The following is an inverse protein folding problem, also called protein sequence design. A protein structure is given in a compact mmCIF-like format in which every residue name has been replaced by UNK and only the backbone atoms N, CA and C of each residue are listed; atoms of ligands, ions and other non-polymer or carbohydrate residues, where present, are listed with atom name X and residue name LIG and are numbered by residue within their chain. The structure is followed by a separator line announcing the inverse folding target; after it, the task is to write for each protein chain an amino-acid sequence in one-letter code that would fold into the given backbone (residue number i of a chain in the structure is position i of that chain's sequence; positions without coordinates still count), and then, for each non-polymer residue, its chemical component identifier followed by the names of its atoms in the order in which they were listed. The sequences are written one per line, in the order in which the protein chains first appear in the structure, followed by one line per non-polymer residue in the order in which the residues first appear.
data_IF_988075122036
#
_entry.id   IF_988075122036
#
_cell.length_a   1.000
_cell.length_b   1.000
_cell.length_c   1.000
_cell.angle_alpha   90.00
_cell.angle_beta   90.00
_cell.angle_gamma   90.00
#
_symmetry.space_group_name_H-M   'P 1'
#
loop_
_entity.id
_entity.type
_entity.pdbx_description
1 polymer ?
#
# COMPACT_ATOMS: atom_id res chain seq x y z
N UNK A 1 -7.49 -14.61 -17.88
CA UNK A 1 -8.09 -14.94 -16.29
C UNK A 1 -6.55 -15.84 -15.60
N UNK A 2 -5.76 -14.49 -14.57
CA UNK A 2 -4.64 -14.50 -14.05
C UNK A 2 -4.84 -15.47 -12.63
N UNK A 3 -4.61 -16.64 -12.53
CA UNK A 3 -4.26 -17.42 -11.29
C UNK A 3 -3.79 -16.53 -10.30
N UNK A 4 -4.12 -15.59 -9.36
CA UNK A 4 -3.47 -15.42 -8.34
C UNK A 4 -2.69 -15.93 -7.56
N UNK A 5 -1.48 -16.15 -7.77
CA UNK A 5 -0.72 -17.83 -6.92
C UNK A 5 -0.24 -16.48 -6.12
N UNK A 6 -0.79 -17.36 -4.60
CA UNK A 6 -0.25 -16.47 -3.50
C UNK A 6 1.24 -16.65 -3.50
N UNK A 7 2.06 -15.47 -3.37
CA UNK A 7 3.92 -15.37 -3.51
C UNK A 7 3.83 -14.82 -2.50
N UNK A 8 4.72 -15.52 -1.37
CA UNK A 8 5.34 -15.13 -0.34
C UNK A 8 6.48 -14.58 -0.38
N UNK A 9 7.12 -13.51 -0.24
CA UNK A 9 8.46 -12.88 -0.24
C UNK A 9 9.00 -12.72 1.11
N UNK A 10 10.45 -12.71 1.32
CA UNK A 10 10.87 -12.75 2.91
C UNK A 10 11.33 -11.47 2.83
N UNK A 11 11.68 -10.34 3.09
CA UNK A 11 12.34 -9.06 2.77
C UNK A 11 13.05 -8.71 4.07
N UNK A 12 14.22 -8.44 4.10
CA UNK A 12 15.06 -7.68 5.55
C UNK A 12 14.39 -6.60 5.72
N UNK A 13 14.23 -6.28 7.28
CA UNK A 13 13.53 -5.26 7.82
C UNK A 13 14.93 -4.18 7.70
N UNK A 14 14.83 -2.65 7.21
CA UNK A 14 15.86 -1.68 7.29
C UNK A 14 15.35 -0.96 8.25
N UNK A 15 16.33 0.13 8.72
CA UNK A 15 16.46 0.82 9.58
C UNK A 15 16.23 2.31 8.83
N UNK A 16 15.44 3.50 9.94
CA UNK A 16 15.46 4.76 9.15
C UNK A 16 16.13 5.66 10.79
N UNK A 17 16.58 6.70 10.35
CA UNK A 17 16.65 7.62 11.54
C UNK A 17 15.87 8.66 11.80
N UNK A 18 15.43 8.75 12.83
CA UNK A 18 14.17 9.87 12.88
C UNK A 18 13.80 10.03 14.35
N UNK A 19 13.68 11.69 14.36
CA UNK A 19 13.69 12.48 15.79
C UNK A 19 14.87 12.05 16.75
N UNK A 20 16.11 11.49 16.57
CA UNK A 20 17.53 11.47 17.23
C UNK A 20 17.28 9.50 17.55
N UNK A 21 16.70 9.20 17.02
CA UNK A 21 16.62 7.27 17.40
C UNK A 21 16.59 6.15 15.82
N UNK A 22 17.11 5.64 16.03
CA UNK A 22 16.63 4.50 15.09
C UNK A 22 15.41 3.90 15.28
N UNK A 23 14.39 3.87 14.05
CA UNK A 23 13.33 3.20 14.15
C UNK A 23 13.16 1.82 12.84
N UNK A 24 12.47 0.84 12.94
CA UNK A 24 11.86 0.00 11.91
C UNK A 24 11.47 0.43 10.71
N UNK A 25 12.22 0.57 9.23
CA UNK A 25 11.71 0.34 8.33
C UNK A 25 11.14 -0.66 6.94
N UNK A 26 9.91 -0.84 6.61
CA UNK A 26 9.81 -1.78 5.88
C UNK A 26 9.62 -1.27 4.27
N UNK A 27 10.31 -1.47 3.55
CA UNK A 27 10.41 -1.01 2.09
C UNK A 27 9.79 -2.18 1.28
N UNK A 28 8.71 -1.49 0.71
CA UNK A 28 7.82 -2.45 -0.78
C UNK A 28 7.73 -2.27 -1.82
N UNK A 29 8.49 -2.43 -2.98
CA UNK A 29 8.48 -2.15 -4.37
C UNK A 29 8.86 -3.05 -5.28
N UNK A 30 8.01 -2.84 -6.62
CA UNK A 30 8.18 -3.47 -7.53
C UNK A 30 6.74 -3.57 -8.54
N UNK A 31 6.69 -4.36 -9.67
CA UNK A 31 5.53 -4.12 -10.86
C UNK A 31 4.63 -4.82 -9.82
N UNK A 32 4.58 -5.80 -8.85
CA UNK A 32 3.95 -6.74 -8.45
C UNK A 32 3.13 -6.09 -7.26
N UNK A 33 3.32 -4.54 -6.75
CA UNK A 33 2.69 -4.01 -5.71
C UNK A 33 1.63 -3.28 -6.68
N UNK A 34 2.12 -2.69 -7.61
CA UNK A 34 1.52 -2.06 -8.65
C UNK A 34 0.10 -2.52 -9.09
N UNK A 35 0.61 -4.32 -9.89
CA UNK A 35 -0.64 -5.40 -9.86
C UNK A 35 -1.46 -5.71 -9.10
N UNK A 36 -1.17 -5.29 -7.69
CA UNK A 36 -1.66 -5.77 -6.73
C UNK A 36 -3.34 -4.74 -6.31
N UNK A 37 -2.64 -3.15 -7.17
CA UNK A 37 -3.34 -2.08 -7.02
C UNK A 37 -2.92 -1.04 -5.77
N UNK A 38 -1.73 -0.72 -5.39
CA UNK A 38 -1.10 -0.09 -4.43
C UNK A 38 -0.20 1.01 -5.88
N UNK A 39 -0.87 2.03 -5.88
CA UNK A 39 -0.86 2.64 -6.76
C UNK A 39 -0.26 4.20 -6.79
N UNK A 40 0.54 4.85 -6.70
CA UNK A 40 0.84 6.33 -6.24
C UNK A 40 -0.09 6.70 -5.90
N UNK A 41 0.04 8.10 -4.51
CA UNK A 41 -1.38 8.60 -4.48
C UNK A 41 -2.58 8.26 -4.14
N UNK A 42 -2.57 7.04 -4.08
CA UNK A 42 -3.72 5.40 -3.14
C UNK A 42 -3.55 5.92 -1.90
N UNK A 43 -4.41 5.89 -1.03
CA UNK A 43 -4.38 5.45 0.75
C UNK A 43 -3.81 4.12 0.21
N UNK A 44 -3.49 3.94 1.46
CA UNK A 44 -3.46 2.44 2.07
C UNK A 44 -4.23 2.62 3.80
N UNK A 45 -4.43 0.70 4.01
CA UNK A 45 -5.03 0.83 5.48
C UNK A 45 -4.20 -0.08 5.72
N UNK A 46 -3.61 0.26 6.90
CA UNK A 46 -2.30 -1.22 8.01
C UNK A 46 -3.21 -1.19 9.48
N UNK A 47 -3.59 -2.52 9.36
CA UNK A 47 -3.86 -2.96 10.77
C UNK A 47 -2.81 -3.48 11.17
N UNK A 48 -2.40 -3.32 13.07
CA UNK A 48 -1.64 -3.79 13.33
C UNK A 48 -2.28 -5.13 14.21
N UNK A 49 -2.04 -5.92 14.63
CA UNK A 49 -1.35 -7.17 15.52
C UNK A 49 -0.29 -7.50 16.03
N UNK A 50 -0.27 -8.25 17.19
CA UNK A 50 0.62 -9.15 17.62
C UNK A 50 1.27 -9.90 16.63
N UNK A 51 2.48 -9.35 16.26
CA UNK A 51 3.76 -10.18 15.35
C UNK A 51 2.94 -9.75 13.92
N UNK A 52 2.29 -9.38 13.07
CA UNK A 52 1.52 -8.86 12.16
C UNK A 52 1.36 -7.40 11.36
N UNK A 53 1.47 -7.08 10.54
CA UNK A 53 0.53 -6.45 9.76
C UNK A 53 -0.34 -6.49 8.31
N UNK A 54 -1.30 -5.87 8.75
CA UNK A 54 -2.11 -6.29 7.32
C UNK A 54 -2.40 -5.10 6.72
N UNK A 55 -1.60 -4.96 5.70
CA UNK A 55 -1.61 -3.86 4.73
C UNK A 55 -2.63 -4.20 3.31
N UNK A 56 -4.16 -3.30 3.37
CA UNK A 56 -4.54 -3.28 1.90
C UNK A 56 -4.94 -1.57 1.69
N UNK A 57 -5.11 -2.02 0.24
CA UNK A 57 -5.34 -0.54 -0.46
C UNK A 57 -6.72 0.06 -0.21
N UNK A 58 -7.17 1.15 0.04
CA UNK A 58 -7.93 1.83 -0.15
C UNK A 58 -8.12 2.85 -1.32
N UNK A 59 -9.07 1.81 -2.24
CA UNK A 59 -9.49 2.99 -3.60
C UNK A 59 -10.22 4.22 -2.29
N UNK A 60 -9.46 5.02 -3.30
CA UNK A 60 -9.86 6.49 -2.98
C UNK A 60 -11.85 6.43 -3.48
N UNK A 61 -12.91 7.22 -3.26
CA UNK A 61 -13.87 7.39 -3.76
C UNK A 61 -13.64 7.99 -4.66
N UNK A 62 -13.84 7.58 -5.81
CA UNK A 62 -13.79 8.30 -7.15
C UNK A 62 -14.05 9.46 -6.87
N UNK A 63 -13.52 10.64 -7.86
CA UNK A 63 -13.97 12.08 -8.24
C UNK A 63 -15.39 11.53 -8.50
N UNK A 64 -16.52 11.99 -7.70
CA UNK A 64 -17.52 12.80 -8.24
C UNK A 64 -17.83 12.46 -10.03
N UNK A 65 -18.40 12.07 -10.72
CA UNK A 65 -18.66 12.54 -12.10
C UNK A 65 -18.59 13.80 -12.67
N UNK A 66 -18.24 14.90 -13.37
CA UNK A 66 -18.29 15.94 -13.81
C UNK A 66 -19.72 16.56 -13.92
N UNK A 67 -20.62 17.11 -12.94
CA UNK A 67 -21.64 17.67 -12.58
C UNK A 67 -21.71 18.04 -14.42
N UNK A 68 -22.83 17.24 -15.21
CA UNK A 68 -23.42 17.88 -16.19
C UNK A 68 -23.52 19.37 -16.02
N UNK A 69 -22.93 20.24 -16.38
CA UNK A 69 -23.39 21.59 -16.40
C UNK A 69 -24.17 22.31 -17.60
N UNK A 70 -25.40 21.39 -17.44
CA UNK A 70 -26.68 22.13 -18.66
C UNK A 70 -26.77 23.50 -17.96
N UNK A 71 -26.43 24.66 -18.59
CA UNK A 71 -26.86 25.91 -18.95
C UNK A 71 -25.95 26.33 -19.88
#
# INVERSE_FOLDING_TARGET
MTIMGKSTRILTIYYTYQNGATRPLIRLQGKWLQELGFLPGAKIEVKENEGSLFIKTCPLPSPCPPGNGRR
#
